data_IF_339120584895
#
_entry.id   IF_339120584895
#
_cell.length_a   1.000
_cell.length_b   1.000
_cell.length_c   1.000
_cell.angle_alpha   90.00
_cell.angle_beta   90.00
_cell.angle_gamma   90.00
#
_symmetry.space_group_name_H-M   'P 1'
#
loop_
_entity.id
_entity.type
_entity.pdbx_description
1 polymer ?
#
# COMPACT_ATOMS: atom_id res chain seq x y z
N UNK A 1 4.01 -24.93 -8.88
CA UNK A 1 3.90 -23.54 -8.85
C UNK A 1 3.82 -22.72 -7.92
N UNK A 2 4.73 -22.07 -7.52
CA UNK A 2 4.88 -21.12 -6.29
C UNK A 2 3.89 -20.02 -6.74
N UNK A 3 3.03 -19.68 -6.11
CA UNK A 3 1.58 -19.02 -6.30
C UNK A 3 2.14 -17.38 -6.38
N UNK A 4 1.34 -16.30 -6.65
CA UNK A 4 1.92 -15.38 -6.55
C UNK A 4 2.04 -14.71 -4.94
N UNK A 5 3.17 -14.42 -4.50
CA UNK A 5 2.73 -13.81 -3.01
C UNK A 5 2.87 -12.40 -2.81
N UNK A 6 2.44 -12.10 -1.54
CA UNK A 6 2.46 -10.02 -1.66
C UNK A 6 2.99 -10.43 0.01
N UNK A 7 4.28 -9.93 0.28
CA UNK A 7 5.03 -10.19 1.56
C UNK A 7 5.16 -11.85 1.33
N UNK A 8 4.42 -12.13 2.95
CA UNK A 8 4.29 -13.77 3.44
C UNK A 8 2.61 -14.00 2.92
N UNK A 9 1.42 -13.42 2.29
CA UNK A 9 0.74 -13.61 1.72
C UNK A 9 0.66 -14.36 0.77
N UNK A 10 -0.09 -15.77 0.11
CA UNK A 10 -0.43 -15.93 -0.97
C UNK A 10 -1.78 -15.08 -1.47
N UNK A 11 -1.69 -14.38 -2.59
CA UNK A 11 -2.94 -13.88 -3.41
C UNK A 11 -4.04 -14.47 -3.14
N UNK A 12 -4.13 -15.64 -3.59
CA UNK A 12 -5.36 -16.24 -2.98
C UNK A 12 -6.38 -16.40 -1.68
N UNK A 13 -5.36 -16.01 -0.60
CA UNK A 13 -5.89 -16.01 0.62
C UNK A 13 -6.67 -14.23 0.76
N UNK A 14 -6.28 -13.06 -0.39
CA UNK A 14 -7.08 -12.21 0.34
C UNK A 14 -8.14 -12.15 -1.46
N UNK A 15 -7.89 -12.67 -1.96
CA UNK A 15 -9.09 -12.45 -3.17
C UNK A 15 -10.55 -12.66 -2.16
N UNK A 16 -11.30 -11.62 -2.99
CA UNK A 16 -12.88 -11.89 -2.16
C UNK A 16 -12.71 -10.97 -0.89
N UNK A 17 -11.81 -10.42 -0.23
CA UNK A 17 -11.80 -10.08 1.25
C UNK A 17 -11.70 -8.33 0.76
N UNK A 18 -12.42 -7.60 1.68
CA UNK A 18 -12.31 -6.49 1.58
C UNK A 18 -11.65 -5.58 1.93
N UNK A 19 -11.13 -4.56 1.77
CA UNK A 19 -10.25 -3.59 1.58
C UNK A 19 -9.46 -3.38 2.82
N UNK A 20 -10.63 -3.26 3.88
CA UNK A 20 -9.84 -3.14 5.20
C UNK A 20 -9.21 -4.30 5.59
N UNK A 21 -9.82 -5.80 5.66
CA UNK A 21 -9.12 -7.20 5.40
C UNK A 21 -7.65 -7.23 4.92
N UNK A 22 -7.91 -6.28 3.70
CA UNK A 22 -6.41 -6.51 3.05
C UNK A 22 -5.24 -5.96 3.43
N UNK A 23 -5.84 -4.42 3.72
CA UNK A 23 -4.60 -3.40 4.57
C UNK A 23 -4.41 -4.12 5.63
N UNK A 24 -5.11 -4.84 6.55
CA UNK A 24 -4.54 -5.41 7.89
C UNK A 24 -3.81 -6.01 7.46
N UNK A 25 -4.22 -7.52 6.91
CA UNK A 25 -3.58 -8.49 6.44
C UNK A 25 -1.65 -7.88 6.00
N UNK A 26 -1.94 -7.05 5.05
CA UNK A 26 -0.30 -6.64 4.78
C UNK A 26 0.58 -5.77 5.58
N UNK A 27 -0.35 -5.00 6.80
CA UNK A 27 0.55 -4.63 7.28
C UNK A 27 0.74 -5.60 8.92
N UNK A 28 0.50 -6.77 8.94
CA UNK A 28 0.52 -7.93 10.25
C UNK A 28 1.83 -7.98 10.41
N UNK A 29 2.68 -7.54 9.83
CA UNK A 29 4.41 -7.94 10.39
C UNK A 29 4.96 -6.71 10.71
N UNK A 30 4.07 -5.32 10.93
CA UNK A 30 4.44 -4.09 10.97
C UNK A 30 4.08 -3.64 12.43
N UNK A 31 4.91 -2.73 12.86
CA UNK A 31 4.23 -2.05 13.98
C UNK A 31 3.60 -1.16 13.86
N UNK A 32 2.00 -0.97 14.73
CA UNK A 32 0.98 -0.62 14.42
C UNK A 32 1.21 1.28 15.12
N UNK A 33 2.23 1.42 15.41
CA UNK A 33 2.42 2.43 16.15
C UNK A 33 3.65 3.20 14.81
N UNK A 34 4.38 2.66 13.93
CA UNK A 34 5.26 2.88 12.99
C UNK A 34 5.23 2.21 11.69
N UNK A 35 4.25 2.60 11.15
CA UNK A 35 3.60 1.88 10.11
C UNK A 35 4.38 2.02 8.86
N UNK A 36 5.17 1.82 8.37
CA UNK A 36 5.75 1.89 6.98
C UNK A 36 5.07 2.09 5.92
N UNK A 37 4.45 3.43 5.50
CA UNK A 37 3.43 3.37 4.07
C UNK A 37 4.13 2.99 3.11
N UNK A 38 5.18 3.80 2.73
CA UNK A 38 6.21 3.68 1.42
C UNK A 38 5.71 1.61 1.35
N UNK A 39 6.11 0.88 2.01
CA UNK A 39 6.41 -0.39 1.78
C UNK A 39 4.87 -1.04 1.94
N UNK A 40 3.89 -0.26 3.04
CA UNK A 40 2.32 -0.76 2.51
C UNK A 40 2.26 -0.39 1.43
N UNK A 41 2.15 0.94 0.67
CA UNK A 41 1.44 1.26 -0.65
C UNK A 41 2.17 0.17 -1.84
N UNK A 42 3.54 -0.12 -1.61
CA UNK A 42 4.17 -0.80 -2.34
C UNK A 42 2.92 -1.84 -2.95
N UNK A 43 2.93 -2.95 -1.14
CA UNK A 43 2.29 -4.39 -1.46
C UNK A 43 0.72 -3.80 -1.40
N UNK A 44 -0.01 -3.18 -1.36
CA UNK A 44 -1.17 -2.84 -1.80
C UNK A 44 -1.19 -3.09 -3.55
N UNK A 45 -0.56 -2.36 -4.11
CA UNK A 45 -0.64 -1.65 -5.21
C UNK A 45 -0.23 -3.30 -5.97
N UNK A 46 1.13 -3.59 -5.06
CA UNK A 46 1.61 -5.50 -6.16
C UNK A 46 0.02 -6.46 -6.08
N UNK A 47 -0.47 -6.50 -4.91
CA UNK A 47 -2.21 -6.93 -4.70
C UNK A 47 -3.08 -6.83 -5.83
N UNK A 48 -2.97 -5.24 -6.14
CA UNK A 48 -3.85 -5.10 -6.99
C UNK A 48 -3.16 -5.44 -8.46
N UNK A 49 -2.17 -5.29 -8.77
CA UNK A 49 -1.12 -6.06 -9.90
C UNK A 49 -1.16 -7.27 -10.14
N UNK A 50 -1.20 -8.35 -9.55
CA UNK A 50 -1.19 -10.09 -9.51
C UNK A 50 -2.73 -9.79 -9.51
N UNK A 51 -4.31 -9.29 -9.18
CA UNK A 51 -5.42 -9.24 -9.59
C UNK A 51 -6.18 -9.34 -10.88
N UNK A 52 -5.25 -8.22 -11.22
CA UNK A 52 -5.46 -8.16 -13.01
C UNK A 52 -4.09 -9.16 -13.60
N UNK A 53 -3.59 -9.49 -12.90
CA UNK A 53 -2.88 -10.44 -14.23
C UNK A 53 -3.45 -11.96 -13.90
N UNK A 54 -3.95 -12.10 -12.56
CA UNK A 54 -4.70 -13.20 -12.62
C UNK A 54 -6.10 -13.38 -13.51
N UNK A 55 -6.76 -12.06 -13.70
CA UNK A 55 -8.00 -11.77 -14.66
C UNK A 55 -9.17 -11.41 -13.23
N UNK A 56 -8.87 -11.36 -12.26
CA UNK A 56 -9.68 -10.92 -10.75
C UNK A 56 -10.17 -10.25 -11.11
N UNK A 57 -11.68 -9.78 -10.91
CA UNK A 57 -12.33 -8.33 -10.90
C UNK A 57 -11.80 -7.72 -9.57
N UNK A 58 -11.61 -6.28 -10.04
CA UNK A 58 -11.26 -5.49 -8.78
C UNK A 58 -12.32 -4.31 -8.26
N UNK A 59 -12.68 -4.56 -6.81
CA UNK A 59 -13.79 -3.82 -6.67
C UNK A 59 -13.28 -2.77 -6.42
N UNK A 60 -14.22 -1.08 -7.23
CA UNK A 60 -13.52 -0.07 -7.00
C UNK A 60 -13.44 0.86 -6.09
N UNK A 61 -13.33 0.12 -4.56
CA UNK A 61 -13.25 0.74 -3.18
C UNK A 61 -12.06 0.02 -2.96
N UNK A 62 -11.09 -0.69 -3.82
CA UNK A 62 -9.96 -1.06 -3.32
C UNK A 62 -9.30 -0.37 -4.57
N UNK A 63 -9.59 0.32 -5.45
CA UNK A 63 -8.83 1.17 -6.04
C UNK A 63 -8.25 2.62 -5.45
N UNK A 64 -9.55 2.91 -5.05
CA UNK A 64 -9.46 4.20 -4.15
C UNK A 64 -8.91 3.96 -2.93
N UNK A 65 -8.80 2.90 -2.13
CA UNK A 65 -7.78 2.68 -1.06
C UNK A 65 -6.32 2.65 -1.53
N UNK A 66 -5.83 2.31 -3.10
CA UNK A 66 -4.94 2.44 -3.31
C UNK A 66 -4.22 3.97 -3.46
N UNK A 67 -5.63 4.74 -4.23
CA UNK A 67 -5.18 5.93 -4.57
C UNK A 67 -4.84 6.56 -3.37
N UNK A 68 -5.90 6.59 -2.53
CA UNK A 68 -5.28 7.29 -1.03
C UNK A 68 -3.60 7.01 -0.57
N UNK A 69 -3.91 5.70 -0.43
CA UNK A 69 -2.19 5.38 0.04
C UNK A 69 -1.18 6.26 -1.19
N UNK A 70 -1.22 5.78 -2.25
CA UNK A 70 -0.09 6.76 -3.15
C UNK A 70 -0.65 8.38 -2.78
N UNK A 71 -1.22 9.24 -2.58
CA UNK A 71 -1.48 10.42 -2.12
C UNK A 71 -0.72 10.71 -1.16
N UNK A 72 -1.06 10.20 0.05
CA UNK A 72 -0.10 10.11 1.72
C UNK A 72 1.29 9.97 0.91
N UNK A 73 1.66 9.16 0.64
CA UNK A 73 3.06 8.48 0.29
C UNK A 73 3.80 9.75 -0.65
N UNK A 74 2.75 10.55 -1.50
CA UNK A 74 3.40 11.35 -2.21
C UNK A 74 3.48 13.00 -1.59
N UNK A 75 2.31 12.77 -0.62
CA UNK A 75 2.30 14.26 0.32
C UNK A 75 3.37 14.09 1.62
N UNK A 76 3.99 13.42 1.69
CA UNK A 76 5.02 12.76 2.86
C UNK A 76 6.34 13.09 1.93
N UNK A 77 6.86 12.50 0.79
CA UNK A 77 7.89 13.10 -0.14
C UNK A 77 7.97 14.57 -0.54
N UNK A 78 7.08 14.85 -0.52
CA UNK A 78 6.82 17.02 -0.75
C UNK A 78 7.20 17.63 0.17
N UNK A 79 6.67 17.05 1.40
CA UNK A 79 7.25 17.64 2.69
C UNK A 79 8.40 17.12 3.29
N UNK A 80 8.95 16.18 2.86
CA UNK A 80 10.73 15.66 2.96
C UNK A 80 11.63 17.22 2.16
N UNK A 81 10.99 17.21 1.01
CA UNK A 81 11.59 18.00 -0.24
C UNK A 81 11.73 19.67 0.38
N UNK A 82 10.29 20.19 1.15
CA UNK A 82 10.14 21.29 1.15
C UNK A 82 11.60 22.01 2.13
N UNK A 83 11.99 23.30 1.47
CA UNK A 83 12.93 24.00 2.26
C UNK A 83 12.53 24.44 3.89
N UNK A 84 13.47 23.49 4.90
CA UNK A 84 13.06 23.88 6.12
C UNK A 84 12.95 25.63 5.82
N UNK A 85 12.25 26.12 6.65
CA UNK A 85 12.28 27.50 6.95
C UNK A 85 13.32 27.86 8.13
N UNK A 86 14.55 26.97 8.45
CA UNK A 86 15.18 27.38 9.14
C UNK A 86 16.59 27.58 8.21
N UNK A 87 16.82 28.12 6.96
CA UNK A 87 17.95 28.28 6.07
C UNK A 87 17.95 29.75 5.87
N UNK A 88 17.08 30.55 6.25
CA UNK A 88 16.82 31.90 6.08
C UNK A 88 17.02 32.20 7.10
N UNK A 89 17.76 31.94 8.22
CA UNK A 89 18.01 32.35 9.70
C UNK A 89 19.83 32.40 9.58
N UNK A 90 20.67 32.76 8.76
CA UNK A 90 21.96 32.89 8.57
C UNK A 90 22.38 33.47 8.21
#
# INVERSE_FOLDING_TARGET
MEGIRIAEIPVEELVGESWEVVLHRLTEDMDPWDIDLTELTRRFRDYLSALRELRFEIPGRMVLACSILLRMKSDGLLEEEAPTERDDLV
#
